data_IF_954843051610
#
_entry.id   IF_954843051610
#
_cell.length_a   1.000
_cell.length_b   1.000
_cell.length_c   1.000
_cell.angle_alpha   90.00
_cell.angle_beta   90.00
_cell.angle_gamma   90.00
#
_symmetry.space_group_name_H-M   'P 1'
#
loop_
_entity.id
_entity.type
_entity.pdbx_description
1 polymer ?
#
# COMPACT_ATOMS: atom_id res chain seq x y z
N UNK A 1 34.20 -27.21 -15.15
CA UNK A 1 33.41 -27.00 -13.82
C UNK A 1 32.01 -26.23 -14.01
N UNK A 2 31.15 -26.13 -14.19
CA UNK A 2 30.37 -25.26 -14.06
C UNK A 2 30.34 -24.74 -12.91
N UNK A 3 30.07 -23.37 -12.68
CA UNK A 3 29.07 -22.99 -11.53
C UNK A 3 28.28 -21.62 -12.06
N UNK A 4 26.75 -21.96 -12.02
CA UNK A 4 26.30 -21.75 -12.50
C UNK A 4 25.36 -20.24 -11.62
N UNK A 5 25.31 -19.20 -12.40
CA UNK A 5 24.93 -17.74 -11.36
C UNK A 5 23.03 -18.13 -10.47
N UNK A 6 22.75 -18.03 -9.27
CA UNK A 6 21.85 -17.77 -8.94
C UNK A 6 20.75 -16.90 -9.87
N UNK A 7 19.51 -17.16 -10.61
CA UNK A 7 18.72 -16.01 -11.91
C UNK A 7 17.76 -15.41 -10.75
N UNK A 8 17.69 -14.47 -10.09
CA UNK A 8 16.37 -13.86 -9.23
C UNK A 8 15.14 -14.15 -9.92
N UNK A 9 14.34 -15.26 -9.35
CA UNK A 9 13.59 -15.43 -9.59
C UNK A 9 12.11 -14.75 -8.79
N UNK A 10 11.55 -13.76 -9.88
CA UNK A 10 10.43 -13.16 -9.60
C UNK A 10 9.44 -14.05 -9.07
N UNK A 11 8.75 -13.83 -8.07
CA UNK A 11 7.90 -14.95 -7.15
C UNK A 11 6.23 -14.70 -7.94
N UNK A 12 5.65 -15.17 -8.72
CA UNK A 12 4.60 -15.25 -8.78
C UNK A 12 3.56 -15.01 -8.09
N UNK A 13 2.66 -14.38 -8.05
CA UNK A 13 1.68 -13.93 -7.09
C UNK A 13 0.35 -15.66 -7.58
N UNK A 14 1.13 -15.94 -5.76
CA UNK A 14 -0.28 -17.00 -5.68
C UNK A 14 -1.58 -16.76 -6.11
N UNK A 15 -2.31 -17.37 -7.30
CA UNK A 15 -3.54 -17.39 -7.20
C UNK A 15 -4.38 -17.20 -5.81
N UNK A 16 -5.20 -16.64 -5.35
CA UNK A 16 -6.27 -16.58 -3.99
C UNK A 16 -7.04 -17.35 -4.55
N UNK A 17 -7.31 -18.89 -3.80
CA UNK A 17 -8.43 -19.58 -3.20
C UNK A 17 -9.38 -18.54 -3.10
N UNK A 18 -10.74 -19.02 -3.45
CA UNK A 18 -11.50 -18.32 -3.42
C UNK A 18 -12.37 -18.89 -1.68
N UNK A 19 -12.14 -18.33 -0.70
CA UNK A 19 -12.73 -18.94 0.99
C UNK A 19 -14.30 -19.26 0.64
N UNK A 20 -14.85 -20.08 -0.42
CA UNK A 20 -16.38 -20.11 -0.14
C UNK A 20 -16.74 -20.66 1.86
N UNK A 21 -17.37 -19.17 2.48
CA UNK A 21 -17.65 -19.61 3.90
C UNK A 21 -19.35 -19.57 3.35
N UNK A 22 -19.81 -20.71 3.59
CA UNK A 22 -21.06 -21.13 3.43
C UNK A 22 -21.54 -20.31 5.09
N UNK A 23 -22.52 -19.53 4.55
CA UNK A 23 -22.97 -18.27 5.87
C UNK A 23 -24.59 -19.39 5.71
N UNK A 24 -24.77 -19.82 7.13
CA UNK A 24 -26.51 -20.33 7.45
C UNK A 24 -26.91 -19.03 8.59
N UNK A 25 -27.94 -18.34 7.94
CA UNK A 25 -28.49 -17.58 8.30
C UNK A 25 -29.21 -18.05 9.55
N UNK A 26 -29.47 -17.20 10.92
CA UNK A 26 -30.25 -17.30 11.64
C UNK A 26 -31.33 -16.54 11.47
N UNK A 27 -32.96 -17.14 11.38
CA UNK A 27 -33.97 -16.41 11.17
C UNK A 27 -34.22 -15.28 12.57
N UNK A 28 -33.88 -14.29 11.85
CA UNK A 28 -33.95 -12.77 12.69
C UNK A 28 -35.10 -13.23 13.94
N UNK A 29 -35.61 -13.20 14.76
CA UNK A 29 -36.82 -12.95 15.88
C UNK A 29 -37.00 -11.86 15.87
N UNK A 30 -38.00 -10.72 15.63
CA UNK A 30 -37.81 -9.48 15.77
C UNK A 30 -37.91 -8.64 17.15
N UNK A 31 -37.89 -7.66 17.70
CA UNK A 31 -38.45 -6.95 18.80
C UNK A 31 -37.66 -6.76 20.00
N UNK A 32 -36.44 -5.96 20.20
CA UNK A 32 -36.42 -5.19 21.40
C UNK A 32 -36.20 -3.29 20.73
N UNK A 33 -37.04 -2.83 20.95
CA UNK A 33 -36.89 -1.23 21.16
C UNK A 33 -35.37 -1.24 20.82
N UNK A 34 -35.15 -0.46 19.55
CA UNK A 34 -33.60 -0.01 19.55
C UNK A 34 -33.51 1.42 20.30
N UNK A 35 -32.81 1.30 20.99
CA UNK A 35 -32.72 2.68 22.66
C UNK A 35 -31.90 3.53 21.35
N UNK A 36 -32.35 5.14 21.29
CA UNK A 36 -31.94 5.89 20.66
C UNK A 36 -30.70 6.11 20.90
N UNK A 37 -29.84 6.01 21.61
CA UNK A 37 -28.20 5.89 22.04
C UNK A 37 -27.41 4.85 20.94
N UNK A 38 -28.25 3.76 21.29
CA UNK A 38 -27.93 2.51 20.19
C UNK A 38 -28.08 3.39 18.64
N UNK A 39 -28.95 4.10 18.30
CA UNK A 39 -29.23 4.38 17.29
C UNK A 39 -27.88 5.25 16.56
N UNK A 40 -28.02 6.38 17.47
CA UNK A 40 -26.77 7.11 17.11
C UNK A 40 -25.42 6.87 17.36
N UNK A 41 -25.21 5.73 18.09
CA UNK A 41 -23.74 5.09 17.95
C UNK A 41 -23.60 3.96 16.58
N UNK A 42 -24.84 3.37 16.30
CA UNK A 42 -24.67 2.96 14.34
C UNK A 42 -24.86 3.95 13.47
N UNK A 43 -25.23 5.48 13.50
CA UNK A 43 -24.85 6.55 12.74
C UNK A 43 -23.78 6.85 12.78
N UNK A 44 -22.89 6.59 13.93
CA UNK A 44 -21.39 7.31 14.03
C UNK A 44 -20.80 6.17 13.73
N UNK A 45 -20.46 5.39 13.98
CA UNK A 45 -19.92 3.86 12.85
C UNK A 45 -20.00 3.89 12.14
N UNK A 46 -21.33 4.25 10.79
CA UNK A 46 -21.58 4.06 9.55
C UNK A 46 -20.38 5.29 8.86
N UNK A 47 -20.75 6.50 9.50
CA UNK A 47 -20.33 7.77 9.26
C UNK A 47 -18.49 7.38 8.93
N UNK A 48 -17.84 6.80 9.61
CA UNK A 48 -16.61 6.53 9.82
C UNK A 48 -15.76 5.57 8.40
N UNK A 49 -16.86 4.88 8.09
CA UNK A 49 -17.11 4.17 6.38
C UNK A 49 -16.80 4.74 5.60
N UNK A 50 -17.17 5.96 5.42
CA UNK A 50 -17.20 6.62 4.00
C UNK A 50 -15.92 7.09 3.79
N UNK A 51 -14.76 7.00 4.52
CA UNK A 51 -13.71 7.76 4.13
C UNK A 51 -12.47 6.66 3.93
N UNK A 52 -12.66 5.92 3.06
CA UNK A 52 -11.39 4.83 2.69
C UNK A 52 -10.40 5.93 1.96
N UNK A 53 -9.64 6.50 2.49
CA UNK A 53 -8.24 6.60 2.00
C UNK A 53 -7.36 4.83 1.32
N UNK A 54 -7.59 4.65 -0.05
CA UNK A 54 -6.81 3.43 -0.61
C UNK A 54 -5.45 4.27 -0.63
N UNK A 55 -4.44 3.65 0.15
CA UNK A 55 -2.98 3.41 -0.17
C UNK A 55 -2.51 2.32 -0.13
N UNK A 56 -1.56 2.19 -1.39
CA UNK A 56 -0.79 0.64 -1.54
C UNK A 56 0.20 0.65 -0.58
N UNK A 57 0.33 0.02 0.14
CA UNK A 57 1.52 -0.09 1.34
C UNK A 57 1.68 -1.75 1.53
N UNK A 58 3.32 -1.65 1.10
CA UNK A 58 3.82 -3.02 1.35
C UNK A 58 4.93 -3.25 1.83
N UNK A 59 4.94 -4.35 2.86
CA UNK A 59 6.38 -4.02 3.71
C UNK A 59 7.21 -5.44 3.42
N UNK A 60 8.72 -4.83 3.70
CA UNK A 60 9.26 -5.65 2.57
C UNK A 60 10.79 -5.48 3.92
N UNK A 61 11.89 -6.24 3.69
CA UNK A 61 12.86 -6.91 4.32
C UNK A 61 14.09 -5.91 3.64
N UNK A 62 14.48 -4.61 3.98
CA UNK A 62 15.48 -4.05 3.27
C UNK A 62 16.85 -4.69 4.23
N UNK A 63 17.42 -5.77 5.21
CA UNK A 63 17.78 -5.72 6.00
C UNK A 63 19.06 -6.26 5.41
N UNK A 64 20.66 -6.07 5.93
CA UNK A 64 21.47 -6.93 5.39
C UNK A 64 22.19 -7.19 6.88
N UNK A 65 22.58 -8.49 6.65
CA UNK A 65 23.83 -8.76 7.91
C UNK A 65 24.80 -7.72 8.37
N UNK A 66 26.03 -6.66 6.96
CA UNK A 66 26.22 -6.38 7.19
C UNK A 66 26.08 -4.81 7.94
N UNK A 67 24.82 -4.55 7.77
CA UNK A 67 24.43 -3.48 8.53
C UNK A 67 22.89 -3.63 9.31
N UNK A 68 23.42 -4.62 10.72
CA UNK A 68 22.19 -4.68 11.71
C UNK A 68 21.50 -3.76 11.84
N UNK A 69 20.07 -4.26 11.87
CA UNK A 69 19.26 -2.93 12.86
C UNK A 69 18.80 -1.91 11.43
N UNK A 70 18.78 -1.40 10.09
CA UNK A 70 19.09 -1.05 9.29
C UNK A 70 18.55 -1.21 8.02
N UNK A 71 17.93 -0.36 7.06
CA UNK A 71 17.76 -0.70 5.82
C UNK A 71 18.54 -0.65 4.86
N UNK A 72 18.85 -1.07 3.93
CA UNK A 72 19.74 -1.11 2.90
C UNK A 72 19.34 -1.19 1.20
N UNK A 73 19.15 0.26 1.29
CA UNK A 73 18.47 0.71 -0.12
C UNK A 73 19.35 0.91 -1.58
N UNK A 74 19.02 0.00 -2.46
CA UNK A 74 20.20 0.21 -3.62
C UNK A 74 19.18 0.92 -4.67
N UNK A 75 19.37 2.25 -5.34
CA UNK A 75 18.63 2.92 -5.94
C UNK A 75 19.08 2.70 -7.72
N UNK A 76 19.93 1.81 -7.95
CA UNK A 76 21.15 1.24 -9.26
C UNK A 76 22.13 2.82 -9.55
N UNK A 77 22.14 3.68 -8.87
CA UNK A 77 22.86 4.29 -8.34
C UNK A 77 24.24 4.69 -7.34
N UNK A 78 23.39 4.28 -6.15
CA UNK A 78 23.99 4.44 -4.71
C UNK A 78 23.34 3.34 -3.81
N UNK A 79 24.24 3.21 -3.25
CA UNK A 79 23.45 2.29 -1.72
C UNK A 79 23.37 3.40 -0.95
N UNK A 80 21.87 3.23 -0.30
CA UNK A 80 21.66 4.15 0.93
C UNK A 80 21.21 3.23 1.99
N UNK A 81 21.83 3.68 3.22
CA UNK A 81 21.70 3.19 4.76
C UNK A 81 21.06 4.22 5.03
N UNK A 82 19.58 3.47 5.67
CA UNK A 82 18.47 4.26 6.35
C UNK A 82 18.61 3.62 7.95
N UNK A 83 18.37 4.98 8.68
CA UNK A 83 18.13 4.14 10.48
C UNK A 83 16.77 3.93 10.71
N UNK A 84 16.51 3.52 11.64
CA UNK A 84 15.16 3.23 11.96
C UNK A 84 14.49 4.67 12.30
N UNK A 85 13.02 4.56 11.80
CA UNK A 85 12.75 5.77 11.34
C UNK A 85 12.65 6.80 10.46
N UNK A 86 13.89 6.12 9.55
CA UNK A 86 14.19 7.02 8.35
C UNK A 86 13.21 7.11 7.13
N UNK A 87 13.20 7.79 6.36
CA UNK A 87 12.43 7.50 4.76
C UNK A 87 13.47 7.96 3.87
N UNK A 88 13.01 7.49 2.61
CA UNK A 88 13.78 7.99 1.32
C UNK A 88 13.06 7.83 0.29
N UNK A 89 12.62 8.59 -0.26
CA UNK A 89 12.22 9.05 -1.92
C UNK A 89 13.29 8.50 -3.15
N UNK A 90 12.56 7.53 -3.99
CA UNK A 90 13.26 7.11 -4.52
C UNK A 90 12.83 7.89 -6.26
N UNK A 91 13.98 8.60 -6.17
CA UNK A 91 14.06 9.80 -7.30
C UNK A 91 14.13 8.92 -8.82
N UNK A 92 14.74 7.30 -8.72
CA UNK A 92 14.51 6.89 -10.14
C UNK A 92 13.57 6.50 -9.98
N UNK A 93 12.15 6.23 -9.28
CA UNK A 93 10.85 5.64 -9.84
C UNK A 93 10.12 6.77 -9.46
N UNK A 94 8.54 6.68 -9.99
CA UNK A 94 8.11 8.06 -10.09
C UNK A 94 6.95 7.40 -8.64
N UNK A 95 7.25 8.49 -7.42
CA UNK A 95 6.26 9.09 -6.31
C UNK A 95 6.31 7.39 -5.46
N UNK A 96 7.34 6.91 -5.38
CA UNK A 96 7.99 5.83 -4.47
C UNK A 96 8.76 6.37 -2.91
N UNK A 97 7.95 6.40 -2.06
CA UNK A 97 8.90 6.67 -0.90
C UNK A 97 8.85 5.18 0.11
N UNK A 98 10.20 5.03 0.93
CA UNK A 98 10.26 3.70 1.77
C UNK A 98 10.58 4.39 3.04
N UNK A 99 9.64 3.69 4.02
CA UNK A 99 10.37 4.05 5.52
C UNK A 99 11.58 3.21 6.23
N UNK A 100 11.75 2.70 6.36
CA UNK A 100 12.40 2.18 7.22
C UNK A 100 11.97 2.03 8.82
N UNK A 101 11.96 0.89 9.16
CA UNK A 101 11.28 0.31 10.88
C UNK A 101 12.57 -0.50 10.96
N UNK A 102 12.72 -0.97 12.45
CA UNK A 102 13.94 -1.72 13.14
C UNK A 102 13.50 -3.00 12.38
N UNK A 103 14.88 -3.64 12.71
CA UNK A 103 15.42 -5.11 11.98
C UNK A 103 15.54 -4.89 10.51
N UNK A 104 15.89 -3.46 9.71
CA UNK A 104 15.81 -3.71 8.54
C UNK A 104 14.55 -3.62 7.81
N UNK A 105 13.03 -4.10 8.53
CA UNK A 105 11.76 -4.11 7.99
C UNK A 105 11.83 -2.69 7.53
N UNK A 106 11.42 -2.46 6.42
CA UNK A 106 10.24 -1.26 5.80
C UNK A 106 9.06 -1.39 5.15
N UNK A 107 8.49 0.21 5.25
CA UNK A 107 7.05 0.23 4.38
C UNK A 107 7.34 0.88 2.87
N UNK A 108 7.25 0.29 1.77
CA UNK A 108 7.25 0.73 0.72
C UNK A 108 5.64 1.69 0.26
N UNK A 109 5.92 2.64 0.20
CA UNK A 109 4.51 3.79 -0.61
C UNK A 109 4.70 3.95 -1.42
N UNK A 110 3.73 3.26 -2.87
CA UNK A 110 3.29 3.85 -4.25
C UNK A 110 2.15 4.37 -4.02
N UNK A 111 1.76 5.06 -5.41
CA UNK A 111 0.55 5.37 -5.90
C UNK A 111 -0.84 4.34 -6.03
N UNK A 112 -1.82 4.47 -5.64
CA UNK A 112 -2.78 3.54 -6.23
C UNK A 112 -2.72 3.76 -7.37
N UNK A 113 -3.21 2.56 -8.18
CA UNK A 113 -3.19 2.63 -9.45
C UNK A 113 -4.58 3.27 -10.15
N UNK A 114 -5.60 3.41 -9.13
CA UNK A 114 -6.71 3.18 -9.13
C UNK A 114 -7.56 3.02 -10.82
N UNK A 115 -8.80 3.59 -10.72
CA UNK A 115 -9.56 3.53 -12.22
C UNK A 115 -10.07 5.19 -12.83
N UNK A 116 -9.33 5.44 -14.01
CA UNK A 116 -9.63 7.24 -14.12
C UNK A 116 -11.38 6.75 -14.73
N UNK A 117 -12.02 8.43 -14.58
CA UNK A 117 -13.21 8.24 -14.52
C UNK A 117 -13.79 7.78 -16.09
N UNK A 118 -15.23 7.41 -16.38
CA UNK A 118 -15.51 7.00 -18.00
C UNK A 118 -14.94 7.99 -19.16
N UNK A 119 -14.66 7.22 -20.19
CA UNK A 119 -13.98 8.20 -21.34
C UNK A 119 -13.02 9.20 -20.76
N UNK A 120 -12.26 8.89 -19.94
CA UNK A 120 -11.14 9.60 -19.19
C UNK A 120 -10.01 8.53 -18.93
N UNK A 121 -8.70 9.09 -19.19
CA UNK A 121 -7.73 8.26 -18.76
C UNK A 121 -6.31 9.37 -18.02
N UNK A 122 -6.01 8.59 -17.73
CA UNK A 122 -4.61 9.01 -16.65
C UNK A 122 -3.61 9.55 -17.21
N UNK A 123 -2.97 10.90 -17.54
CA UNK A 123 -1.65 11.25 -18.33
C UNK A 123 -0.24 11.69 -17.38
N UNK A 124 0.07 12.36 -17.55
CA UNK A 124 0.91 12.81 -16.70
C UNK A 124 1.16 13.08 -15.05
N UNK A 125 2.08 13.18 -14.04
CA UNK A 125 1.98 13.47 -12.89
C UNK A 125 1.73 15.01 -13.08
N UNK A 126 0.86 15.32 -11.72
CA UNK A 126 0.87 17.19 -11.71
C UNK A 126 2.26 17.39 -11.06
N UNK A 127 2.31 16.82 -10.00
CA UNK A 127 3.95 16.80 -9.34
C UNK A 127 4.39 15.75 -8.73
N UNK A 128 5.21 15.25 -9.95
CA UNK A 128 5.94 13.77 -9.20
C UNK A 128 7.01 14.16 -8.26
N UNK A 129 7.55 15.33 -7.92
CA UNK A 129 8.62 15.63 -6.86
C UNK A 129 7.85 15.85 -5.10
N UNK A 130 6.63 16.39 -5.22
CA UNK A 130 6.00 16.07 -4.04
C UNK A 130 6.59 14.80 -2.93
N UNK A 131 5.87 15.47 -1.78
CA UNK A 131 5.63 14.05 -1.18
C UNK A 131 4.66 13.71 -1.46
N UNK A 132 4.48 11.66 -0.64
CA UNK A 132 3.22 11.13 -0.89
C UNK A 132 2.92 11.34 0.09
N UNK A 133 1.19 11.35 0.09
CA UNK A 133 0.72 10.99 -0.99
C UNK A 133 0.40 12.10 -1.94
N UNK A 134 1.04 13.48 -2.18
CA UNK A 134 0.78 14.44 -2.88
C UNK A 134 1.07 14.37 -4.41
N UNK A 135 2.38 13.59 -4.40
CA UNK A 135 2.82 13.10 -5.68
C UNK A 135 2.06 12.22 -6.45
N UNK A 136 0.93 11.61 -5.70
CA UNK A 136 0.31 10.76 -6.92
C UNK A 136 -0.91 11.34 -7.61
N UNK A 137 -0.92 13.05 -7.65
CA UNK A 137 -1.61 13.31 -8.36
C UNK A 137 -1.57 13.44 -10.03
N UNK A 138 -2.21 12.68 -10.65
CA UNK A 138 -2.04 12.84 -11.89
C UNK A 138 -3.28 13.42 -12.73
N UNK A 139 -3.14 14.42 -14.27
CA UNK A 139 -3.88 15.08 -14.50
C UNK A 139 -4.81 14.16 -15.43
N UNK A 140 -5.95 14.59 -15.73
CA UNK A 140 -6.90 13.42 -16.38
C UNK A 140 -7.38 14.42 -17.24
N UNK A 141 -7.04 13.20 -18.68
CA UNK A 141 -8.34 13.88 -20.14
C UNK A 141 -9.16 12.98 -20.44
N UNK A 142 -10.16 13.74 -20.98
CA UNK A 142 -11.49 13.15 -21.52
C UNK A 142 -11.31 13.38 -22.66
N UNK A 143 -11.98 12.86 -23.59
CA UNK A 143 -12.82 13.02 -25.11
C UNK A 143 -13.51 12.56 -25.59
#
# INVERSE_FOLDING_TARGET
>A
MLHSHPVLQLGRPRRSEKCHSSYHFPKILHSKMLNTKTLYLFGLLWCMGLLQARAELSLNNYGDPAYPGRCVIDDGKSVVLLNDGQALRLRNLPCVTIFCMSDGWGSLFTCDEGTPPEDCYFSSYVNWDAPWPDCCKRKVVCG
#
